data_IF_938034424937
#
_entry.id   IF_938034424937
#
_cell.length_a   1.000
_cell.length_b   1.000
_cell.length_c   1.000
_cell.angle_alpha   90.00
_cell.angle_beta   90.00
_cell.angle_gamma   90.00
#
_symmetry.space_group_name_H-M   'P 1'
#
loop_
_entity.id
_entity.type
_entity.pdbx_description
1 polymer ?
#
# COMPACT_ATOMS: atom_id res chain seq x y z
N UNK A 1 -11.71 19.12 -13.44
CA UNK A 1 -12.16 20.46 -14.02
C UNK A 1 -12.67 20.11 -15.34
N UNK A 2 -11.18 19.35 -16.37
CA UNK A 2 -11.53 19.06 -17.94
C UNK A 2 -12.31 18.37 -17.80
N UNK A 3 -12.54 17.00 -17.23
CA UNK A 3 -13.50 16.19 -17.00
C UNK A 3 -15.43 16.88 -16.67
N UNK A 4 -15.24 17.67 -15.85
CA UNK A 4 -16.44 18.24 -15.84
C UNK A 4 -16.74 19.07 -16.47
N UNK A 5 -15.94 19.70 -17.42
CA UNK A 5 -16.23 20.62 -18.69
C UNK A 5 -16.73 20.12 -19.82
N UNK A 6 -16.25 18.81 -19.98
CA UNK A 6 -16.31 17.81 -21.42
C UNK A 6 -17.99 17.25 -21.09
N UNK A 7 -18.98 16.93 -19.68
CA UNK A 7 -19.96 16.68 -20.04
C UNK A 7 -21.02 18.28 -20.19
N UNK A 8 -20.54 18.98 -20.41
CA UNK A 8 -21.35 20.44 -20.91
C UNK A 8 -20.79 20.86 -22.61
N UNK A 9 -19.56 20.26 -22.58
CA UNK A 9 -18.83 20.99 -24.00
C UNK A 9 -17.80 19.88 -24.81
N UNK A 10 -18.04 18.66 -25.69
CA UNK A 10 -17.62 17.57 -25.87
C UNK A 10 -16.59 18.04 -26.83
N UNK A 11 -16.80 19.37 -27.06
CA UNK A 11 -15.72 19.83 -28.54
C UNK A 11 -14.65 19.97 -27.89
N UNK A 12 -14.41 20.63 -26.97
CA UNK A 12 -13.22 20.91 -26.34
C UNK A 12 -12.44 20.04 -25.58
N UNK A 13 -12.38 18.90 -25.22
CA UNK A 13 -12.34 17.54 -25.25
C UNK A 13 -11.55 17.00 -26.04
N UNK A 14 -12.54 16.81 -27.47
CA UNK A 14 -11.64 16.75 -28.74
C UNK A 14 -10.35 17.49 -29.31
N UNK A 15 -10.23 18.92 -28.96
CA UNK A 15 -9.69 19.92 -29.41
C UNK A 15 -8.35 19.92 -28.75
N UNK A 16 -8.34 19.65 -27.26
CA UNK A 16 -7.72 19.48 -26.10
C UNK A 16 -6.31 18.36 -26.72
N UNK A 17 -7.00 17.01 -26.65
CA UNK A 17 -6.75 15.75 -27.43
C UNK A 17 -5.97 15.74 -28.12
N UNK A 18 -6.22 16.41 -29.86
CA UNK A 18 -5.53 17.20 -31.29
C UNK A 18 -4.26 17.68 -30.55
N UNK A 19 -4.26 18.15 -29.81
CA UNK A 19 -3.32 19.43 -29.46
C UNK A 19 -2.11 18.47 -28.76
N UNK A 20 -2.57 17.89 -27.23
CA UNK A 20 -2.12 17.11 -26.82
C UNK A 20 -0.98 15.98 -27.69
N UNK A 21 -1.55 15.21 -28.75
CA UNK A 21 -1.05 14.00 -29.26
C UNK A 21 -0.46 15.17 -30.76
N UNK A 22 -0.46 16.06 -31.01
CA UNK A 22 0.44 16.66 -32.02
C UNK A 22 1.87 17.30 -31.53
N UNK A 23 1.61 17.76 -29.77
CA UNK A 23 2.59 18.33 -28.75
C UNK A 23 3.57 16.84 -28.48
N UNK A 24 2.89 15.86 -28.97
CA UNK A 24 3.59 14.98 -27.67
C UNK A 24 4.65 14.29 -29.31
N UNK A 25 3.81 14.22 -30.30
CA UNK A 25 4.90 13.47 -31.77
C UNK A 25 5.48 14.71 -32.06
N UNK A 26 5.51 15.80 -31.81
CA UNK A 26 6.48 16.81 -31.89
C UNK A 26 7.93 16.77 -30.60
N UNK A 27 7.54 16.66 -29.85
CA UNK A 27 8.12 16.12 -28.62
C UNK A 27 8.77 15.10 -28.47
N UNK A 28 8.46 14.32 -28.96
CA UNK A 28 9.12 12.34 -28.79
C UNK A 28 10.30 12.72 -30.17
N UNK A 29 9.92 13.35 -31.31
CA UNK A 29 11.25 13.49 -31.97
C UNK A 29 12.62 14.53 -31.60
N UNK A 30 12.15 15.30 -30.73
CA UNK A 30 13.18 16.54 -30.14
C UNK A 30 14.56 15.68 -29.31
N UNK A 31 15.48 15.67 -29.76
CA UNK A 31 16.56 14.96 -28.63
C UNK A 31 16.68 15.56 -27.34
N UNK A 32 16.78 17.44 -27.29
CA UNK A 32 17.37 18.41 -26.69
C UNK A 32 16.52 17.92 -25.46
N UNK A 33 17.65 18.35 -24.38
CA UNK A 33 17.24 17.72 -22.54
C UNK A 33 16.60 19.13 -21.91
N UNK A 34 16.63 19.88 -22.52
CA UNK A 34 15.77 21.34 -22.15
C UNK A 34 14.11 21.19 -22.12
N UNK A 35 13.52 20.08 -22.88
CA UNK A 35 12.32 19.67 -23.04
C UNK A 35 11.73 18.53 -21.93
N UNK A 36 12.26 17.85 -21.33
CA UNK A 36 12.15 16.80 -21.04
C UNK A 36 10.62 16.94 -19.62
N UNK A 37 10.97 17.94 -18.97
CA UNK A 37 9.98 18.47 -18.03
C UNK A 37 8.32 18.08 -18.84
N UNK A 38 8.78 19.64 -19.72
CA UNK A 38 7.76 19.76 -21.06
C UNK A 38 6.75 18.05 -21.37
N UNK A 39 7.72 17.33 -21.95
CA UNK A 39 7.55 15.91 -22.06
C UNK A 39 6.98 14.82 -20.95
N UNK A 40 7.33 15.46 -20.04
CA UNK A 40 6.81 14.57 -18.74
C UNK A 40 5.19 15.13 -18.60
N UNK A 41 5.61 16.69 -18.69
CA UNK A 41 3.74 17.44 -18.35
C UNK A 41 2.87 16.60 -19.29
N UNK A 42 3.52 16.46 -20.25
CA UNK A 42 2.35 15.98 -21.50
C UNK A 42 1.76 15.01 -21.55
N UNK A 43 2.84 14.09 -21.35
CA UNK A 43 2.24 12.60 -21.14
C UNK A 43 1.61 12.16 -19.91
N UNK A 44 1.86 12.83 -18.38
CA UNK A 44 0.92 12.78 -17.52
C UNK A 44 -0.11 12.92 -17.44
N UNK A 45 -0.38 14.22 -18.37
CA UNK A 45 -2.03 15.11 -18.37
C UNK A 45 -2.99 14.27 -19.38
N UNK A 46 -2.29 13.54 -20.38
CA UNK A 46 -3.02 12.29 -21.52
C UNK A 46 -3.09 11.24 -20.32
N UNK A 47 -2.63 10.66 -19.88
CA UNK A 47 -2.20 9.69 -18.72
C UNK A 47 -3.63 9.89 -17.55
N UNK A 48 -4.02 11.13 -17.38
CA UNK A 48 -4.85 11.49 -16.42
C UNK A 48 -6.31 11.74 -16.77
N UNK A 49 -6.36 11.87 -18.40
CA UNK A 49 -7.20 12.44 -19.35
C UNK A 49 -8.06 10.85 -19.64
N UNK A 50 -7.09 9.55 -19.75
CA UNK A 50 -7.46 8.85 -19.69
C UNK A 50 -8.16 7.95 -18.45
N UNK A 51 -7.65 8.32 -17.58
CA UNK A 51 -8.90 7.45 -16.53
C UNK A 51 -10.07 8.39 -16.14
N UNK A 52 -10.06 9.50 -17.12
CA UNK A 52 -11.11 9.50 -16.61
C UNK A 52 -12.24 9.40 -17.87
N UNK A 53 -11.89 8.53 -18.89
CA UNK A 53 -12.53 8.14 -20.17
C UNK A 53 -12.70 9.18 -21.42
N UNK A 54 -12.04 10.46 -21.19
CA UNK A 54 -11.82 11.36 -22.38
C UNK A 54 -10.93 11.24 -23.31
N UNK A 55 -9.30 10.58 -22.53
CA UNK A 55 -8.69 9.76 -24.24
C UNK A 55 -8.67 8.69 -24.09
N UNK A 56 -8.90 7.90 -25.59
CA UNK A 56 -9.11 6.39 -25.61
C UNK A 56 -7.71 6.18 -25.55
N UNK A 57 -8.06 4.92 -24.77
CA UNK A 57 -6.78 4.04 -24.37
C UNK A 57 -5.89 3.64 -25.66
N UNK A 58 -6.43 3.66 -26.66
CA UNK A 58 -5.45 3.60 -28.35
C UNK A 58 -4.44 4.06 -28.37
N UNK A 59 -5.09 5.80 -27.91
CA UNK A 59 -4.39 7.00 -28.19
C UNK A 59 -2.89 6.55 -27.14
N UNK A 60 -3.44 6.59 -25.96
CA UNK A 60 -2.21 5.94 -24.64
C UNK A 60 -1.37 5.27 -25.22
N UNK A 61 -1.65 4.45 -25.69
CA UNK A 61 -1.17 2.83 -26.22
C UNK A 61 0.30 2.90 -27.22
N UNK A 62 -0.62 3.79 -28.29
CA UNK A 62 0.44 4.59 -29.00
C UNK A 62 1.26 5.13 -28.90
N UNK A 63 1.23 6.40 -28.08
CA UNK A 63 2.37 6.95 -27.39
C UNK A 63 3.18 6.00 -26.67
N UNK A 64 2.83 5.35 -25.57
CA UNK A 64 3.70 4.01 -24.83
C UNK A 64 4.88 3.43 -25.77
N UNK A 65 3.87 2.98 -26.76
CA UNK A 65 4.59 2.44 -27.93
C UNK A 65 5.75 3.26 -28.73
N UNK A 66 5.29 4.25 -29.25
CA UNK A 66 6.18 5.33 -29.53
C UNK A 66 7.18 5.06 -28.41
N UNK A 67 7.26 5.57 -27.24
CA UNK A 67 8.33 5.73 -26.61
C UNK A 67 9.15 4.20 -26.14
N UNK A 68 8.74 2.78 -26.46
CA UNK A 68 8.85 1.64 -26.78
C UNK A 68 10.10 1.37 -27.71
N UNK A 69 9.11 2.16 -28.97
CA UNK A 69 10.07 1.42 -30.22
C UNK A 69 11.80 2.55 -29.94
N UNK A 70 11.53 3.61 -29.73
CA UNK A 70 13.13 4.40 -29.29
C UNK A 70 13.51 4.28 -27.84
N UNK A 71 13.37 3.27 -26.98
CA UNK A 71 13.70 3.14 -25.68
C UNK A 71 15.55 3.61 -25.26
N UNK A 72 15.30 4.82 -25.32
CA UNK A 72 16.52 5.92 -24.58
C UNK A 72 16.59 6.74 -23.68
N UNK A 73 17.17 7.26 -23.47
CA UNK A 73 17.23 8.13 -21.98
C UNK A 73 15.72 8.78 -22.04
N UNK A 74 15.41 9.94 -22.43
CA UNK A 74 14.16 10.25 -21.94
C UNK A 74 12.90 10.03 -22.42
N UNK A 75 12.66 8.57 -22.79
CA UNK A 75 11.95 8.10 -23.63
C UNK A 75 11.76 7.30 -22.59
N UNK A 76 12.89 6.53 -21.99
CA UNK A 76 12.22 5.59 -20.77
C UNK A 76 12.14 6.93 -19.45
N UNK A 77 12.29 7.70 -19.38
CA UNK A 77 11.29 8.55 -18.51
C UNK A 77 10.31 9.06 -18.02
N UNK A 78 9.45 9.38 -19.68
CA UNK A 78 8.55 9.20 -20.70
C UNK A 78 7.56 8.23 -20.34
N UNK A 79 7.88 6.98 -20.24
CA UNK A 79 7.01 5.93 -20.76
C UNK A 79 6.66 5.70 -19.18
N UNK A 80 7.66 5.67 -18.03
CA UNK A 80 7.90 5.51 -16.48
C UNK A 80 6.69 6.34 -15.83
N UNK A 81 6.68 7.67 -16.30
CA UNK A 81 6.02 8.58 -16.41
C UNK A 81 4.19 8.08 -16.78
N UNK A 82 4.16 7.98 -17.54
CA UNK A 82 2.69 7.54 -18.18
C UNK A 82 2.10 5.99 -17.50
N UNK A 83 3.13 5.16 -17.33
CA UNK A 83 2.84 4.17 -16.40
C UNK A 83 2.09 4.00 -15.10
N UNK A 84 3.20 4.96 -14.26
CA UNK A 84 2.91 5.66 -12.96
C UNK A 84 1.31 6.14 -12.78
N UNK A 85 0.66 6.91 -14.27
CA UNK A 85 0.07 7.83 -14.11
C UNK A 85 -1.48 7.45 -14.32
N UNK A 86 -1.47 6.06 -15.68
CA UNK A 86 -2.67 5.56 -15.75
C UNK A 86 -2.71 4.06 -16.10
N UNK A 87 -1.23 3.44 -15.97
CA UNK A 87 -0.76 2.36 -16.25
C UNK A 87 -1.94 0.88 -15.30
N UNK A 88 -1.81 1.49 -13.58
CA UNK A 88 -2.85 0.86 -13.58
C UNK A 88 -4.40 0.74 -13.83
N UNK A 89 -4.80 1.58 -14.16
CA UNK A 89 -6.15 1.52 -14.48
C UNK A 89 -6.26 0.94 -15.84
N UNK A 90 -5.46 1.32 -16.53
CA UNK A 90 -5.32 0.33 -17.99
C UNK A 90 -4.79 -0.88 -18.07
N UNK A 91 -4.35 -1.84 -17.02
CA UNK A 91 -4.00 -3.13 -16.16
C UNK A 91 -5.37 -3.56 -15.96
N UNK A 92 -6.03 -3.23 -15.14
CA UNK A 92 -7.11 -3.33 -14.04
C UNK A 92 -8.52 -3.83 -14.98
N UNK A 93 -9.13 -2.97 -16.46
CA UNK A 93 -9.61 -2.67 -17.17
C UNK A 93 -9.95 -3.67 -18.24
N UNK A 94 -10.76 -4.34 -18.01
CA UNK A 94 -10.71 -6.24 -18.93
C UNK A 94 -10.81 -5.56 -20.34
N UNK A 95 -10.97 -4.70 -20.99
CA UNK A 95 -11.02 -4.37 -22.43
C UNK A 95 -9.56 -4.28 -22.86
N UNK A 96 -8.26 -3.59 -21.73
CA UNK A 96 -7.20 -3.25 -21.64
C UNK A 96 -6.12 -4.16 -21.11
N UNK A 97 -6.47 -5.25 -20.29
CA UNK A 97 -5.65 -5.69 -19.38
C UNK A 97 -4.57 -6.34 -20.23
N UNK A 98 -5.13 -7.30 -21.43
CA UNK A 98 -4.25 -8.50 -22.55
C UNK A 98 -3.11 -7.29 -22.73
N UNK A 99 -3.77 -6.20 -23.50
CA UNK A 99 -2.66 -5.28 -24.28
C UNK A 99 -1.86 -4.62 -23.36
N UNK A 100 -2.50 -3.71 -22.07
CA UNK A 100 -1.22 -3.38 -21.11
C UNK A 100 -0.58 -4.43 -20.66
N UNK A 101 -0.71 -6.13 -20.33
CA UNK A 101 0.15 -7.02 -19.87
C UNK A 101 1.44 -7.19 -21.24
N UNK A 102 1.03 -7.37 -22.53
CA UNK A 102 1.60 -7.13 -23.47
C UNK A 102 2.91 -6.11 -23.91
N UNK A 103 2.35 -4.59 -23.09
CA UNK A 103 3.12 -3.83 -23.32
C UNK A 103 4.32 -3.71 -21.83
N UNK A 104 3.72 -4.40 -20.75
CA UNK A 104 4.24 -4.57 -19.58
C UNK A 104 6.23 -5.34 -20.10
N UNK A 105 5.62 -7.08 -20.47
CA UNK A 105 6.25 -7.78 -20.71
C UNK A 105 7.60 -7.06 -21.88
N UNK A 106 7.07 -6.09 -22.75
CA UNK A 106 7.96 -5.36 -23.38
C UNK A 106 9.06 -4.59 -22.79
N UNK A 107 8.18 -3.88 -21.74
CA UNK A 107 9.69 -3.13 -21.18
C UNK A 107 10.44 -3.55 -20.44
N UNK A 108 9.92 -4.78 -19.58
CA UNK A 108 11.16 -5.49 -18.91
C UNK A 108 11.98 -6.31 -19.96
N UNK A 109 11.58 -6.67 -21.32
CA UNK A 109 12.45 -6.65 -22.09
C UNK A 109 13.38 -5.76 -22.58
N UNK A 110 12.88 -5.10 -23.08
CA UNK A 110 13.86 -3.77 -23.34
C UNK A 110 14.55 -3.62 -22.23
N UNK A 111 14.35 -3.15 -20.57
CA UNK A 111 15.37 -3.02 -19.70
C UNK A 111 16.28 -3.88 -19.89
N UNK A 112 16.34 -5.51 -19.85
CA UNK A 112 17.65 -6.38 -19.84
C UNK A 112 18.53 -6.51 -21.38
N UNK A 113 17.93 -6.15 -22.17
CA UNK A 113 18.64 -5.99 -23.09
C UNK A 113 19.39 -4.80 -23.46
N UNK A 114 19.10 -3.71 -23.35
CA UNK A 114 19.30 -2.13 -23.45
C UNK A 114 20.76 -2.22 -22.50
N UNK A 115 20.60 -3.08 -21.09
CA UNK A 115 21.81 -2.39 -20.15
C UNK A 115 21.67 -1.41 -20.16
N UNK A 116 20.16 -0.99 -19.17
CA UNK A 116 20.30 0.49 -18.50
C UNK A 116 20.76 0.57 -17.62
N UNK A 117 21.22 2.23 -17.85
CA UNK A 117 22.02 2.51 -16.07
C UNK A 117 21.42 2.32 -14.87
N UNK A 118 22.04 2.07 -13.38
CA UNK A 118 20.98 1.37 -11.89
C UNK A 118 19.69 2.64 -11.93
N UNK A 119 19.55 3.91 -12.20
CA UNK A 119 18.71 4.42 -12.16
C UNK A 119 17.45 4.48 -12.74
N UNK A 120 17.87 4.22 -14.68
CA UNK A 120 17.08 4.15 -15.58
C UNK A 120 16.11 2.73 -15.27
N UNK A 121 16.92 1.55 -14.70
CA UNK A 121 16.80 0.09 -14.04
C UNK A 121 15.41 0.13 -13.49
N UNK A 122 16.07 1.36 -12.43
CA UNK A 122 15.09 1.14 -11.04
C UNK A 122 13.58 1.57 -11.18
N UNK A 123 14.37 2.63 -11.94
CA UNK A 123 12.59 3.35 -12.37
C UNK A 123 11.27 2.37 -13.11
N UNK A 124 12.14 2.33 -14.36
CA UNK A 124 10.98 0.94 -15.06
C UNK A 124 11.21 -0.32 -14.17
N UNK A 125 11.18 -0.37 -13.38
CA UNK A 125 11.12 -1.79 -12.30
C UNK A 125 9.72 -1.08 -11.18
N UNK A 126 10.27 0.23 -10.64
CA UNK A 126 9.23 0.81 -10.02
C UNK A 126 7.74 1.41 -10.62
N UNK A 127 7.59 1.51 -11.84
CA UNK A 127 6.93 1.77 -12.75
C UNK A 127 5.76 0.43 -13.25
N UNK A 128 6.67 -0.70 -13.02
CA UNK A 128 5.73 -1.99 -13.46
C UNK A 128 5.24 -2.31 -12.50
N UNK A 129 5.95 -2.63 -11.09
CA UNK A 129 5.45 -3.01 -9.82
C UNK A 129 4.20 -1.93 -9.40
N UNK A 130 4.43 -0.67 -9.98
CA UNK A 130 2.64 0.27 -9.76
C UNK A 130 1.71 -0.25 -10.65
N UNK A 131 1.95 -0.92 -11.84
CA UNK A 131 0.87 -1.15 -12.70
C UNK A 131 0.19 -2.70 -12.53
N UNK A 132 1.53 -3.40 -11.86
CA UNK A 132 1.08 -4.90 -11.63
C UNK A 132 1.51 -5.13 -10.40
N UNK A 133 0.96 -4.80 -9.30
CA UNK A 133 1.71 -5.00 -7.90
C UNK A 133 1.83 -6.54 -7.55
N UNK A 134 2.87 -6.54 -6.91
CA UNK A 134 2.80 -8.15 -6.60
C UNK A 134 2.34 -8.94 -5.97
N UNK A 135 1.46 -9.85 -6.18
CA UNK A 135 0.52 -11.02 -4.82
C UNK A 135 1.21 -10.50 -3.72
N UNK A 136 0.77 -9.28 -2.91
CA UNK A 136 0.90 -9.51 -1.51
C UNK A 136 -0.57 -10.23 -0.98
N UNK A 137 -0.51 -11.71 -0.63
CA UNK A 137 -1.23 -12.08 0.85
C UNK A 137 -1.92 -11.19 1.16
N UNK A 138 -3.24 -10.64 0.61
CA UNK A 138 -3.55 -10.01 1.35
C UNK A 138 -3.62 -9.96 2.38
N UNK A 139 -3.11 -8.72 3.47
CA UNK A 139 -2.86 -9.27 5.17
C UNK A 139 -4.85 -10.06 5.63
N UNK A 140 -4.37 -10.99 5.78
CA UNK A 140 -5.45 -12.05 6.37
C UNK A 140 -6.27 -11.33 7.73
N UNK A 141 -7.07 -10.11 7.53
CA UNK A 141 -7.32 -9.78 8.99
C UNK A 141 -8.17 -10.83 9.37
N UNK A 142 -7.30 -11.70 10.71
CA UNK A 142 -8.14 -13.24 11.10
C UNK A 142 -9.28 -12.50 11.84
N UNK A 143 -10.18 -13.47 11.41
CA UNK A 143 -11.81 -12.90 11.92
C UNK A 143 -11.50 -13.47 13.16
N UNK A 144 -11.53 -12.72 14.18
CA UNK A 144 -11.35 -12.89 15.40
C UNK A 144 -12.95 -12.58 16.25
N UNK A 145 -13.27 -13.75 17.03
CA UNK A 145 -14.55 -13.71 17.93
C UNK A 145 -14.71 -11.95 18.69
N UNK A 146 -16.04 -11.61 18.60
CA UNK A 146 -16.56 -10.06 19.49
C UNK A 146 -15.81 -10.07 20.70
N UNK A 147 -16.13 -11.01 21.42
CA UNK A 147 -15.37 -10.90 22.67
C UNK A 147 -13.74 -10.72 22.54
N UNK A 148 -12.69 -11.59 21.55
CA UNK A 148 -11.45 -11.46 21.53
C UNK A 148 -11.26 -10.03 21.24
N UNK A 149 -11.77 -9.01 20.68
CA UNK A 149 -12.15 -7.85 20.00
C UNK A 149 -12.20 -6.90 21.09
N UNK A 150 -12.98 -7.80 22.10
CA UNK A 150 -13.17 -6.30 23.06
C UNK A 150 -12.33 -6.37 24.08
N UNK A 151 -11.56 -7.64 24.48
CA UNK A 151 -10.19 -7.94 25.42
C UNK A 151 -9.50 -6.83 25.05
N UNK A 152 -8.93 -6.65 23.30
CA UNK A 152 -7.79 -6.14 22.87
C UNK A 152 -8.02 -4.48 22.97
N UNK A 153 -9.46 -4.01 22.76
CA UNK A 153 -10.10 -2.52 22.58
C UNK A 153 -9.38 -2.53 24.41
N UNK A 154 -10.01 -3.27 25.36
CA UNK A 154 -9.66 -2.85 26.91
C UNK A 154 -7.89 -2.60 27.45
N UNK A 155 -7.46 -3.89 26.72
CA UNK A 155 -5.92 -3.56 27.01
C UNK A 155 -5.36 -2.78 26.42
N UNK A 156 -5.19 -2.43 24.78
CA UNK A 156 -4.47 -1.81 24.09
C UNK A 156 -4.75 -0.70 23.55
N UNK A 157 -6.06 -0.01 23.66
CA UNK A 157 -6.45 1.16 23.20
C UNK A 157 -7.38 1.52 24.60
N UNK A 158 -8.20 1.29 24.97
CA UNK A 158 -8.55 1.92 26.30
C UNK A 158 -8.09 2.07 27.91
N UNK A 159 -6.79 1.25 27.52
CA UNK A 159 -5.84 1.11 29.12
C UNK A 159 -5.23 2.83 29.16
N UNK A 160 -5.34 3.37 30.39
CA UNK A 160 -4.92 4.46 30.60
C UNK A 160 -4.66 4.77 32.02
N UNK A 161 -4.09 5.43 32.88
CA UNK A 161 -3.91 5.80 34.28
C UNK A 161 -5.48 5.85 34.99
N UNK A 162 -6.53 6.73 33.93
CA UNK A 162 -7.61 6.67 34.85
C UNK A 162 -8.87 5.72 34.46
N UNK A 163 -8.44 4.86 33.69
CA UNK A 163 -9.63 4.01 32.98
C UNK A 163 -9.10 2.63 33.94
N UNK A 164 -7.86 2.51 33.92
CA UNK A 164 -7.57 0.59 34.78
C UNK A 164 -8.50 0.47 35.87
N UNK A 165 -9.09 0.97 36.53
CA UNK A 165 -10.00 0.43 37.54
C UNK A 165 -11.70 0.31 36.58
N UNK A 166 -11.88 0.81 35.81
CA UNK A 166 -12.97 0.65 34.94
C UNK A 166 -12.30 -0.67 34.17
N UNK A 167 -11.02 -0.58 33.04
CA UNK A 167 -10.74 -1.80 33.02
C UNK A 167 -10.63 -3.25 33.55
N UNK A 168 -10.37 -3.02 34.76
CA UNK A 168 -10.19 -3.89 36.08
C UNK A 168 -11.79 -4.34 36.22
N UNK A 169 -12.84 -3.84 36.00
CA UNK A 169 -14.38 -4.17 36.55
C UNK A 169 -14.87 -4.88 35.46
N UNK A 170 -14.09 -4.56 34.02
CA UNK A 170 -14.78 -5.56 32.74
C UNK A 170 -13.85 -6.21 32.90
N UNK A 171 -12.68 -6.62 33.00
CA UNK A 171 -11.92 -7.86 33.00
C UNK A 171 -12.99 -9.12 33.72
N UNK A 172 -13.21 -8.76 34.96
CA UNK A 172 -13.49 -9.48 36.03
C UNK A 172 -15.06 -9.99 35.77
N UNK A 173 -15.87 -9.23 35.09
CA UNK A 173 -17.09 -9.73 34.21
C UNK A 173 -17.33 -10.34 32.81
N UNK A 174 -16.02 -10.91 32.58
CA UNK A 174 -15.75 -11.55 31.32
C UNK A 174 -16.25 -13.36 31.68
N UNK A 175 -16.43 -13.85 30.78
CA UNK A 175 -16.51 -15.73 31.09
C UNK A 175 -15.22 -16.11 31.13
N UNK A 176 -14.47 -16.15 32.05
CA UNK A 176 -12.95 -16.45 32.43
C UNK A 176 -12.72 -17.66 32.03
N UNK A 177 -13.95 -19.20 31.75
CA UNK A 177 -13.50 -20.34 31.07
C UNK A 177 -13.06 -20.19 29.80
N UNK A 178 -13.55 -19.70 29.38
CA UNK A 178 -13.22 -19.39 27.81
C UNK A 178 -12.37 -18.64 26.99
N UNK A 179 -12.07 -17.46 28.30
CA UNK A 179 -11.59 -16.03 27.91
C UNK A 179 -9.78 -16.65 28.40
N UNK A 180 -9.24 -16.89 29.28
CA UNK A 180 -8.26 -17.41 29.99
C UNK A 180 -6.78 -17.45 29.14
N UNK A 181 -6.95 -18.32 27.88
CA UNK A 181 -5.80 -18.43 27.56
C UNK A 181 -5.56 -17.80 26.65
N UNK A 182 -6.82 -16.83 26.17
CA UNK A 182 -6.82 -15.57 25.55
C UNK A 182 -5.91 -14.21 25.88
N UNK A 183 -6.82 -14.27 27.15
CA UNK A 183 -6.32 -13.44 28.21
C UNK A 183 -4.74 -12.85 28.10
N UNK A 184 -4.14 -14.44 29.00
CA UNK A 184 -2.60 -14.74 29.10
C UNK A 184 -1.82 -14.21 27.99
N UNK A 185 -2.55 -14.74 26.55
CA UNK A 185 -1.80 -14.37 25.47
C UNK A 185 -1.52 -12.51 25.37
N UNK A 186 -3.03 -12.34 25.37
CA UNK A 186 -2.77 -10.89 25.21
C UNK A 186 -2.00 -9.97 26.37
N UNK A 187 -1.82 -10.85 27.64
CA UNK A 187 -0.97 -9.74 28.43
C UNK A 187 0.66 -10.32 28.22
N UNK A 188 0.61 -11.46 27.60
CA UNK A 188 2.42 -11.71 26.62
C UNK A 188 2.80 -10.79 26.06
N UNK A 189 1.29 -10.39 25.23
CA UNK A 189 1.65 -8.92 23.88
C UNK A 189 1.94 -8.04 23.92
N UNK A 190 1.99 -7.25 25.27
CA UNK A 190 1.95 -5.62 25.53
C UNK A 190 3.19 -5.14 24.45
N UNK A 191 4.18 -6.05 24.14
CA UNK A 191 5.06 -5.24 23.58
C UNK A 191 4.48 -4.84 22.44
N UNK A 192 3.26 -5.13 22.05
CA UNK A 192 2.75 -4.33 20.89
C UNK A 192 1.45 -3.30 21.22
N UNK A 193 1.70 -3.27 22.29
CA UNK A 193 1.11 -1.63 23.02
C UNK A 193 1.79 -0.76 23.49
N UNK A 194 1.37 0.28 23.68
CA UNK A 194 2.55 1.49 24.16
C UNK A 194 3.27 1.31 25.00
N UNK A 195 4.92 1.58 25.07
CA UNK A 195 5.65 0.93 26.16
C UNK A 195 5.46 1.63 27.59
N UNK A 196 4.95 3.05 27.53
CA UNK A 196 4.14 3.49 28.81
C UNK A 196 3.13 2.37 29.79
N UNK A 197 2.54 1.83 29.07
CA UNK A 197 1.32 0.74 29.51
C UNK A 197 1.80 -0.63 30.36
N UNK A 198 2.88 -1.03 30.74
CA UNK A 198 3.48 -2.18 30.53
C UNK A 198 3.38 -2.47 32.23
N UNK A 199 3.50 -0.57 32.71
CA UNK A 199 3.39 -0.58 34.55
C UNK A 199 1.86 -1.20 34.79
N UNK A 200 0.41 -0.50 33.91
CA UNK A 200 -0.54 -0.72 34.16
C UNK A 200 -1.26 -1.75 34.08
N UNK A 201 -0.64 -2.67 33.58
CA UNK A 201 -1.25 -3.89 33.09
C UNK A 201 -0.30 -5.21 34.02
N UNK A 202 1.36 -4.65 34.76
CA UNK A 202 1.38 -5.17 35.83
C UNK A 202 0.60 -5.00 37.24
N UNK A 203 -0.05 -3.83 37.11
CA UNK A 203 -1.20 -3.55 38.14
C UNK A 203 -2.48 -3.96 38.17
N UNK A 204 -2.84 -4.81 36.59
CA UNK A 204 -3.81 -5.33 35.94
C UNK A 204 -3.92 -6.40 36.89
N UNK A 205 -2.67 -7.27 36.38
CA UNK A 205 -2.55 -8.44 36.97
C UNK A 205 -2.44 -8.66 38.95
N UNK A 206 -2.00 -7.67 39.72
CA UNK A 206 -1.86 -7.88 40.91
C UNK A 206 -3.33 -6.99 40.90
N UNK A 207 -4.63 -6.79 40.48
CA UNK A 207 -5.84 -6.60 40.32
C UNK A 207 -6.90 -7.52 40.68
N UNK A 208 -5.92 -8.71 39.65
CA UNK A 208 -7.21 -9.71 39.23
C UNK A 208 -6.56 -10.89 39.95
N UNK A 209 -5.79 -11.03 40.53
CA UNK A 209 -5.10 -12.16 41.89
C UNK A 209 -6.13 -12.36 42.67
N UNK A 210 -6.62 -11.19 43.05
CA UNK A 210 -6.94 -11.58 44.76
C UNK A 210 -8.71 -12.19 44.03
N UNK A 211 -9.02 -12.73 42.73
CA UNK A 211 -10.29 -12.96 42.15
C UNK A 211 -9.71 -14.09 41.74
N UNK A 212 -8.91 -14.23 41.05
CA UNK A 212 -8.11 -15.64 39.91
C UNK A 212 -6.55 -15.93 40.48
N UNK A 213 -6.72 -16.25 40.93
CA UNK A 213 -4.99 -16.49 41.34
C UNK A 213 -3.93 -17.47 40.23
N UNK A 214 -4.68 -18.46 40.19
CA UNK A 214 -4.07 -19.04 39.30
C UNK A 214 -4.12 -18.45 37.70
N UNK A 215 -4.18 -17.73 37.84
CA UNK A 215 -4.10 -16.88 35.90
C UNK A 215 -3.04 -15.72 36.52
N UNK A 216 -3.19 -15.09 37.69
CA UNK A 216 -1.90 -14.27 37.89
C UNK A 216 -0.81 -14.97 37.82
N UNK A 217 -0.82 -16.56 38.67
CA UNK A 217 0.40 -17.46 38.97
C UNK A 217 0.73 -17.77 37.28
N UNK A 218 0.34 -17.70 36.50
CA UNK A 218 -0.15 -17.99 34.83
C UNK A 218 0.51 -17.58 33.91
N UNK A 219 0.40 -15.91 34.54
CA UNK A 219 1.34 -14.75 34.15
C UNK A 219 2.81 -14.63 34.58
N UNK A 220 2.66 -14.63 35.58
CA UNK A 220 4.44 -15.10 36.17
C UNK A 220 4.96 -15.88 35.78
N UNK A 221 4.61 -16.77 35.41
CA UNK A 221 5.56 -17.89 35.30
C UNK A 221 6.18 -18.30 33.42
N UNK A 222 4.91 -17.56 32.88
CA UNK A 222 5.16 -17.30 31.70
C UNK A 222 6.25 -16.11 31.13
N UNK A 223 6.42 -15.37 32.24
CA UNK A 223 7.15 -14.11 32.00
C UNK A 223 8.63 -14.79 32.85
N UNK A 224 8.30 -15.26 34.01
CA UNK A 224 9.92 -16.09 33.83
C UNK A 224 10.17 -17.09 33.13
N UNK A 225 10.04 -18.01 32.61
CA UNK A 225 10.13 -18.76 31.52
C UNK A 225 10.60 -18.06 30.46
N UNK A 226 10.04 -16.91 29.78
CA UNK A 226 10.67 -16.25 28.76
C UNK A 226 11.95 -15.65 29.30
N UNK A 227 12.52 -14.95 30.48
CA UNK A 227 13.46 -14.69 30.95
C UNK A 227 14.36 -15.62 30.91
N UNK A 228 13.84 -16.75 31.39
CA UNK A 228 14.94 -17.96 31.66
C UNK A 228 15.30 -18.55 30.04
N UNK A 229 14.33 -18.33 28.80
CA UNK A 229 14.53 -19.12 27.74
C UNK A 229 15.63 -17.73 26.91
N UNK A 230 15.71 -16.61 27.39
CA UNK A 230 16.87 -15.51 26.90
C UNK A 230 18.64 -15.82 27.23
N UNK A 231 18.24 -16.09 28.40
CA UNK A 231 19.73 -16.25 29.03
C UNK A 231 20.41 -17.89 28.76
N UNK A 232 19.08 -18.93 28.19
CA UNK A 232 19.78 -20.09 27.36
C UNK A 232 20.23 -19.63 25.75
N UNK A 233 19.63 -18.72 25.50
CA UNK A 233 20.05 -18.33 23.70
C UNK A 233 21.28 -17.14 23.67
N UNK A 234 21.92 -16.59 25.32
CA UNK A 234 23.07 -15.92 25.15
C UNK A 234 24.46 -16.39 25.64
#
# INVERSE_FOLDING_TARGET
MVATLSTCMKDVSSMLLQLLEEEFNFLINKKDQMNIETKIRNIRFLGELCKFRIAPAGLVFSCLKACLDDFTHHNIDVACNLLETCGRFLYRSPETTVRMANMLEILMRLKNVKNLDPRHSTLVENAYYLCKPPERSARVSKVRPPLHQYIRKLLFSDLDKSSIEHVLRQLRKLPWSECEPYLLKCFMKVHRGKYGQIHLIASLTSGLSRYHDDFAVSVVDEVSTFHHSLYLLS
#
